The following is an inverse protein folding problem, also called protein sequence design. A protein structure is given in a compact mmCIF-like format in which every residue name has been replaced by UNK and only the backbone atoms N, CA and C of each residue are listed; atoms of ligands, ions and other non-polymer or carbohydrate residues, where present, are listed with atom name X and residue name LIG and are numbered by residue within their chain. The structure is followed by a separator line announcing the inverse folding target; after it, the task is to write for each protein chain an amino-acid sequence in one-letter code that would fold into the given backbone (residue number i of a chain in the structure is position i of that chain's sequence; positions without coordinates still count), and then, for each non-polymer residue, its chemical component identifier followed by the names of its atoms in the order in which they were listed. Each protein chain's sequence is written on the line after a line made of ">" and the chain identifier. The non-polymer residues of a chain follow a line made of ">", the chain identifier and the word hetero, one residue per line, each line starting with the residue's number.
data_IF_096118238408
#
_entry.id   IF_096118238408
#
_cell.length_a   1.000
_cell.length_b   1.000
_cell.length_c   1.000
_cell.angle_alpha   90.00
_cell.angle_beta   90.00
_cell.angle_gamma   90.00
#
_symmetry.space_group_name_H-M   'P 1'
#
loop_
_entity.id
_entity.type
_entity.pdbx_description
1 polymer ?
#
# COMPACT_ATOMS: atom_id res chain seq x y z
N UNK A 1 -23.59 -37.15 -65.86
CA UNK A 1 -22.82 -38.19 -66.18
C UNK A 1 -21.35 -37.51 -65.27
N UNK A 2 -20.75 -38.44 -64.32
CA UNK A 2 -19.44 -38.43 -63.57
C UNK A 2 -18.87 -37.28 -63.31
N UNK A 3 -19.03 -36.96 -61.70
CA UNK A 3 -18.13 -37.34 -60.75
C UNK A 3 -16.74 -37.06 -61.31
N UNK A 4 -15.89 -36.04 -60.40
CA UNK A 4 -14.74 -36.59 -59.26
C UNK A 4 -14.36 -35.52 -58.44
N UNK A 5 -14.47 -35.55 -57.17
CA UNK A 5 -13.62 -34.69 -56.02
C UNK A 5 -12.26 -34.78 -56.46
N UNK A 6 -11.95 -33.03 -56.67
CA UNK A 6 -10.18 -33.51 -55.44
C UNK A 6 -10.52 -32.53 -54.64
N UNK A 7 -9.72 -33.30 -53.33
CA UNK A 7 -9.85 -32.49 -52.36
C UNK A 7 -8.06 -31.87 -52.42
N UNK A 8 -7.72 -30.46 -52.22
CA UNK A 8 -6.58 -29.66 -51.77
C UNK A 8 -6.17 -29.41 -50.83
N UNK A 9 -5.21 -30.37 -50.30
CA UNK A 9 -4.36 -30.30 -49.22
C UNK A 9 -3.75 -29.45 -49.33
N UNK A 10 -3.53 -28.45 -48.33
CA UNK A 10 -2.31 -27.21 -48.09
C UNK A 10 -1.47 -27.62 -46.81
N UNK A 11 -0.22 -28.31 -47.38
CA UNK A 11 0.98 -28.44 -46.75
C UNK A 11 1.24 -27.54 -45.54
N UNK A 12 1.14 -27.64 -44.57
CA UNK A 12 1.50 -26.55 -43.32
C UNK A 12 2.96 -26.98 -43.36
N UNK A 13 4.05 -26.08 -43.90
CA UNK A 13 5.21 -26.12 -43.40
C UNK A 13 5.61 -25.82 -41.49
N UNK A 14 5.85 -27.18 -41.52
CA UNK A 14 6.61 -26.94 -39.92
C UNK A 14 8.10 -26.38 -39.87
N UNK A 15 8.56 -24.90 -39.61
CA UNK A 15 9.47 -24.80 -39.26
C UNK A 15 9.85 -24.56 -37.99
N UNK A 16 10.77 -26.23 -38.14
CA UNK A 16 11.13 -26.39 -36.23
C UNK A 16 12.29 -25.76 -36.04
N UNK A 17 12.15 -24.14 -35.29
CA UNK A 17 13.35 -23.41 -34.51
C UNK A 17 13.78 -24.55 -33.48
N UNK A 18 15.01 -24.84 -33.71
CA UNK A 18 15.74 -25.51 -33.09
C UNK A 18 15.80 -24.18 -31.67
N UNK A 19 15.41 -24.50 -30.56
CA UNK A 19 15.81 -24.10 -29.28
C UNK A 19 16.66 -25.20 -28.58
N UNK A 20 17.99 -24.55 -28.86
CA UNK A 20 18.76 -25.33 -27.72
C UNK A 20 18.80 -24.83 -26.41
N UNK A 21 17.77 -25.71 -25.27
CA UNK A 21 17.82 -25.28 -24.27
C UNK A 21 19.54 -25.00 -23.17
N UNK A 22 19.42 -24.07 -23.40
CA UNK A 22 20.84 -23.46 -22.42
C UNK A 22 20.17 -23.64 -21.07
N UNK A 23 20.91 -24.99 -20.52
CA UNK A 23 20.68 -25.54 -19.14
C UNK A 23 20.15 -24.05 -17.85
N UNK A 24 19.04 -23.73 -17.60
CA UNK A 24 18.90 -22.73 -16.41
C UNK A 24 19.28 -23.85 -15.55
N UNK A 25 19.94 -23.51 -14.82
CA UNK A 25 20.45 -24.12 -12.94
C UNK A 25 19.34 -23.72 -12.05
N UNK A 26 18.32 -24.97 -12.12
CA UNK A 26 16.95 -25.01 -11.38
C UNK A 26 17.80 -25.14 -10.22
N UNK A 27 17.44 -24.09 -9.27
CA UNK A 27 18.10 -24.15 -7.70
C UNK A 27 17.11 -25.35 -7.14
N UNK A 28 17.83 -26.51 -6.57
CA UNK A 28 17.13 -27.50 -6.09
C UNK A 28 16.76 -26.77 -4.94
N UNK A 29 15.04 -27.99 -4.57
CA UNK A 29 14.38 -27.84 -3.19
C UNK A 29 15.03 -27.73 -1.99
N UNK A 30 16.17 -28.16 -2.21
CA UNK A 30 17.30 -27.94 -0.89
C UNK A 30 17.59 -27.14 0.22
N UNK A 31 17.19 -25.65 -0.41
CA UNK A 31 18.25 -24.31 -0.20
C UNK A 31 17.52 -23.60 0.59
N UNK A 32 15.99 -24.64 1.23
CA UNK A 32 14.81 -23.85 2.63
C UNK A 32 15.15 -24.57 3.91
N UNK A 33 16.07 -25.59 3.91
CA UNK A 33 16.30 -27.03 5.26
C UNK A 33 17.52 -25.94 5.14
N UNK A 34 18.08 -25.47 5.06
CA UNK A 34 19.53 -24.96 5.17
C UNK A 34 19.74 -23.71 5.37
N UNK A 35 18.15 -22.85 5.66
CA UNK A 35 18.71 -21.53 6.12
C UNK A 35 18.73 -22.05 7.56
N UNK A 36 20.04 -22.00 8.36
CA UNK A 36 19.80 -22.37 10.12
C UNK A 36 18.56 -21.57 10.70
N UNK A 37 17.68 -22.05 11.66
CA UNK A 37 16.61 -21.77 12.69
C UNK A 37 17.74 -21.42 13.69
N UNK A 38 18.73 -20.96 13.36
CA UNK A 38 19.71 -20.08 14.36
C UNK A 38 19.46 -18.74 14.50
N UNK A 39 19.31 -18.43 15.72
CA UNK A 39 19.17 -16.53 15.92
C UNK A 39 19.03 -15.95 15.49
N UNK A 40 18.31 -15.22 14.61
CA UNK A 40 18.72 -13.59 14.25
C UNK A 40 18.22 -13.12 15.42
N UNK A 41 18.43 -13.59 16.53
CA UNK A 41 18.25 -12.66 18.14
C UNK A 41 19.29 -12.46 18.62
N UNK A 42 19.53 -11.24 17.98
CA UNK A 42 19.79 -10.27 18.83
C UNK A 42 18.98 -8.84 18.13
N UNK A 43 18.06 -8.65 17.79
CA UNK A 43 17.04 -7.52 18.04
C UNK A 43 17.75 -6.15 18.04
N UNK A 44 18.28 -5.54 16.81
CA UNK A 44 18.31 -3.93 16.99
C UNK A 44 17.09 -4.16 16.40
N UNK A 45 15.95 -3.92 16.96
CA UNK A 45 15.06 -3.25 16.92
C UNK A 45 15.70 -1.82 16.23
N UNK A 46 15.00 -1.43 14.84
CA UNK A 46 15.65 -0.82 14.61
C UNK A 46 15.23 1.00 15.84
N UNK A 47 16.62 1.62 16.00
CA UNK A 47 16.27 2.77 17.16
C UNK A 47 15.51 3.93 16.72
N UNK A 48 14.00 3.37 15.98
CA UNK A 48 13.16 4.49 15.72
C UNK A 48 12.37 5.10 16.68
N UNK A 49 12.61 5.35 18.14
CA UNK A 49 11.99 6.06 19.34
C UNK A 49 11.76 7.59 18.77
N UNK A 50 13.43 7.63 17.86
CA UNK A 50 13.40 8.84 17.86
C UNK A 50 12.69 9.52 15.90
N UNK A 51 12.12 8.98 15.34
CA UNK A 51 11.72 8.88 14.31
C UNK A 51 10.19 8.93 14.44
N UNK A 52 9.49 10.27 13.63
CA UNK A 52 8.11 10.29 13.65
C UNK A 52 7.33 9.28 13.46
N UNK A 53 5.97 9.18 14.19
CA UNK A 53 5.18 8.06 13.94
C UNK A 53 5.02 7.82 12.41
N UNK A 54 4.58 9.14 11.53
CA UNK A 54 4.52 9.35 10.25
C UNK A 54 5.06 8.42 9.45
N UNK A 55 6.59 8.95 9.50
CA UNK A 55 7.60 8.35 8.93
C UNK A 55 7.17 6.37 9.12
N UNK A 56 7.68 6.24 10.72
CA UNK A 56 7.77 4.79 10.75
C UNK A 56 6.03 3.83 10.12
N UNK A 57 5.34 4.50 10.23
CA UNK A 57 4.20 4.27 9.36
C UNK A 57 4.27 3.58 8.11
N UNK A 58 4.53 5.15 7.46
CA UNK A 58 4.91 5.25 5.56
C UNK A 58 5.64 3.77 5.47
N UNK A 59 6.90 3.93 6.17
CA UNK A 59 8.06 2.37 6.43
C UNK A 59 7.35 1.18 6.66
N UNK A 60 6.24 1.32 7.30
CA UNK A 60 6.39 -0.59 7.59
C UNK A 60 5.12 -0.52 5.99
N UNK A 61 4.52 0.16 6.12
CA UNK A 61 3.54 -0.01 4.60
C UNK A 61 4.45 -0.32 3.52
N UNK A 62 5.54 0.51 3.47
CA UNK A 62 6.87 -0.03 2.25
C UNK A 62 7.43 -1.10 2.30
N UNK A 63 7.28 -1.72 3.87
CA UNK A 63 8.35 -3.10 3.93
C UNK A 63 6.71 -3.91 3.90
N UNK A 64 5.83 -4.08 3.67
CA UNK A 64 4.76 -4.77 3.48
C UNK A 64 4.27 -5.22 2.88
N UNK A 65 4.92 -4.03 1.30
CA UNK A 65 4.40 -4.17 -0.23
C UNK A 65 5.72 -4.86 0.07
N UNK A 66 7.03 -4.40 0.11
CA UNK A 66 8.03 -5.04 -0.34
C UNK A 66 8.15 -7.06 -0.17
N UNK A 67 7.62 -6.85 1.51
CA UNK A 67 7.54 -8.44 1.36
C UNK A 67 6.38 -9.04 1.01
N UNK A 68 5.64 -8.56 0.64
CA UNK A 68 4.25 -9.08 -0.43
C UNK A 68 4.95 -9.55 -2.08
N UNK A 69 5.76 -8.11 -2.58
CA UNK A 69 6.50 -8.69 -3.89
C UNK A 69 7.36 -9.70 -3.59
N UNK A 70 8.14 -9.77 -2.84
CA UNK A 70 9.19 -11.01 -2.74
C UNK A 70 8.41 -12.50 -2.48
N UNK A 71 7.74 -12.80 -1.84
CA UNK A 71 6.29 -13.65 -1.76
C UNK A 71 6.37 -14.19 -2.85
N UNK A 72 5.60 -12.81 -3.76
CA UNK A 72 5.49 -13.57 -5.32
C UNK A 72 6.27 -13.70 -6.47
N UNK A 73 7.21 -12.77 -6.52
CA UNK A 73 8.50 -13.26 -6.78
C UNK A 73 9.57 -14.97 -7.01
N UNK A 74 9.20 -15.15 -5.43
CA UNK A 74 9.23 -16.32 -4.82
C UNK A 74 9.30 -17.69 -5.69
N UNK A 75 7.75 -17.64 -6.14
CA UNK A 75 6.91 -18.04 -6.89
C UNK A 75 6.07 -19.20 -6.25
N UNK A 76 4.92 -20.40 -6.56
CA UNK A 76 3.88 -20.33 -5.96
C UNK A 76 3.51 -21.04 -4.59
N UNK A 77 4.85 -21.44 -3.71
CA UNK A 77 4.68 -21.82 -2.41
C UNK A 77 4.85 -21.06 -1.26
N UNK A 78 5.24 -19.76 -1.84
CA UNK A 78 4.85 -18.78 -0.59
C UNK A 78 3.38 -17.67 -1.16
N UNK A 79 3.07 -17.88 -2.08
CA UNK A 79 1.74 -17.67 -2.71
C UNK A 79 0.06 -18.29 -1.70
N UNK A 80 0.66 -19.41 -1.28
CA UNK A 80 -0.23 -20.13 0.06
C UNK A 80 -0.72 -19.76 1.16
N UNK A 81 0.34 -19.22 1.61
CA UNK A 81 0.46 -18.05 3.06
C UNK A 81 -0.25 -17.38 3.10
N UNK A 82 -1.48 -16.66 3.34
CA UNK A 82 -2.64 -15.69 3.36
C UNK A 82 -1.81 -14.78 4.37
N UNK A 83 -1.45 -15.15 5.49
CA UNK A 83 -0.33 -14.49 6.01
C UNK A 83 0.66 -13.54 5.79
N UNK A 84 1.30 -12.58 5.88
CA UNK A 84 2.39 -11.85 5.33
C UNK A 84 3.46 -12.29 6.71
N UNK A 85 4.76 -12.49 6.41
CA UNK A 85 5.74 -13.18 7.28
C UNK A 85 6.35 -11.88 7.99
N UNK A 86 5.71 -11.93 9.47
CA UNK A 86 5.83 -11.03 10.21
C UNK A 86 7.31 -10.42 10.44
N UNK A 87 8.67 -11.51 10.45
CA UNK A 87 9.98 -11.32 10.44
C UNK A 87 10.43 -10.86 8.95
N UNK A 88 9.86 -11.14 7.72
CA UNK A 88 10.19 -10.73 6.57
C UNK A 88 10.20 -9.24 6.76
N UNK A 89 8.86 -8.63 6.77
CA UNK A 89 8.35 -7.71 6.93
C UNK A 89 8.74 -6.32 7.92
N UNK A 90 9.71 -6.97 9.43
CA UNK A 90 10.38 -6.33 10.01
C UNK A 90 11.61 -6.02 9.61
N UNK A 91 12.33 -7.48 8.66
CA UNK A 91 13.90 -7.03 8.19
C UNK A 91 14.19 -5.62 7.23
N UNK A 92 12.82 -6.00 6.85
CA UNK A 92 12.55 -4.87 5.11
C UNK A 92 12.21 -3.44 6.33
N UNK A 93 11.86 -3.72 7.13
CA UNK A 93 11.74 -2.18 7.72
C UNK A 93 12.60 -1.49 8.27
N UNK A 94 13.39 -2.37 9.17
CA UNK A 94 14.89 -2.25 9.85
C UNK A 94 15.34 -1.50 8.55
N UNK A 95 15.57 -2.04 7.42
CA UNK A 95 16.65 -1.91 6.36
C UNK A 95 16.22 -0.74 5.89
N UNK A 96 14.76 0.31 5.52
CA UNK A 96 14.59 1.20 5.21
C UNK A 96 14.52 2.14 6.55
N UNK A 97 14.68 2.20 7.14
CA UNK A 97 14.59 3.15 8.83
C UNK A 97 16.29 3.32 8.66
N UNK A 98 17.29 2.54 7.86
CA UNK A 98 18.70 2.79 8.24
C UNK A 98 19.09 3.83 7.02
N UNK A 99 18.32 3.11 6.06
CA UNK A 99 18.26 4.21 4.83
C UNK A 99 18.01 5.48 5.31
N UNK A 100 16.89 5.64 6.28
CA UNK A 100 16.15 6.86 6.71
C UNK A 100 17.18 7.60 7.54
N UNK A 101 17.97 6.89 8.49
CA UNK A 101 18.64 7.17 9.67
C UNK A 101 20.44 7.56 9.04
N UNK A 102 20.53 7.09 7.82
CA UNK A 102 22.04 7.09 7.68
C UNK A 102 22.32 8.92 6.96
N UNK A 103 21.96 10.25 7.70
CA UNK A 103 22.09 11.75 7.56
C UNK A 103 23.49 12.01 6.71
N UNK A 104 24.84 11.06 6.85
CA UNK A 104 26.08 11.32 6.08
C UNK A 104 26.02 10.76 4.87
N UNK A 105 25.00 10.32 4.68
CA UNK A 105 25.17 10.19 3.08
C UNK A 105 24.03 10.99 2.61
N UNK A 106 24.76 11.73 1.37
CA UNK A 106 24.05 12.51 0.36
C UNK A 106 23.19 12.04 -0.28
N UNK A 107 23.11 11.11 -0.99
CA UNK A 107 22.11 10.33 -2.01
C UNK A 107 20.83 10.34 -1.11
N UNK A 108 21.17 9.62 0.47
CA UNK A 108 20.06 9.78 1.50
C UNK A 108 19.10 10.61 1.21
N UNK A 109 19.35 11.81 1.11
CA UNK A 109 18.75 13.81 1.23
C UNK A 109 17.83 12.97 -0.29
N UNK A 110 18.50 12.70 -1.22
CA UNK A 110 17.58 12.98 -2.59
C UNK A 110 16.37 11.90 -2.43
N UNK A 111 16.60 10.68 -1.93
CA UNK A 111 15.50 9.33 -1.92
C UNK A 111 14.34 9.62 -0.68
N UNK A 112 14.86 10.25 0.22
CA UNK A 112 14.10 10.91 1.89
C UNK A 112 13.27 12.11 1.67
N UNK A 113 14.26 12.90 1.45
CA UNK A 113 13.77 14.46 1.57
C UNK A 113 12.95 15.31 0.09
N UNK A 114 14.16 15.14 -0.58
CA UNK A 114 13.44 15.53 -2.02
C UNK A 114 12.69 14.99 -2.54
N UNK A 115 12.96 13.75 -3.04
CA UNK A 115 11.94 12.99 -4.00
C UNK A 115 10.89 12.12 -2.69
N UNK A 116 11.32 12.32 -1.74
CA UNK A 116 10.32 11.52 -0.87
C UNK A 116 9.71 10.19 -1.12
N UNK A 117 10.65 9.33 -1.55
CA UNK A 117 9.90 7.94 -2.72
C UNK A 117 9.57 7.00 -1.94
N UNK A 118 8.60 6.31 -2.12
CA UNK A 118 8.15 5.36 -1.45
C UNK A 118 7.68 4.23 -2.64
N UNK A 119 6.88 2.86 -1.94
CA UNK A 119 6.62 1.74 -2.59
C UNK A 119 5.37 2.26 -3.31
N UNK A 120 4.99 1.83 -4.55
CA UNK A 120 3.90 2.04 -5.10
C UNK A 120 2.75 0.63 -5.16
N UNK A 121 1.88 0.55 -4.31
CA UNK A 121 0.91 -0.65 -4.14
C UNK A 121 0.43 -0.91 -5.50
N UNK A 122 1.24 -2.13 -5.89
CA UNK A 122 1.20 -2.88 -7.10
C UNK A 122 0.18 -4.20 -6.63
N UNK A 123 0.44 -4.20 -5.60
CA UNK A 123 -0.21 -5.64 -4.98
C UNK A 123 -0.76 -5.02 -3.73
N UNK A 124 -2.04 -4.42 -3.94
CA UNK A 124 -2.63 -4.04 -2.55
C UNK A 124 -3.09 -4.88 -2.00
N UNK A 125 -2.23 -4.70 -0.11
CA UNK A 125 -2.06 -5.88 0.39
C UNK A 125 -3.83 -5.44 1.38
N UNK A 126 -4.54 -4.50 1.36
CA UNK A 126 -5.80 -4.78 2.10
C UNK A 126 -7.37 -4.91 0.94
N UNK A 127 -7.04 -4.89 -0.56
CA UNK A 127 -7.96 -4.76 -1.19
C UNK A 127 -8.19 -5.91 -2.17
N UNK A 128 -9.17 -6.45 -2.55
CA UNK A 128 -9.15 -7.67 -3.99
C UNK A 128 -10.35 -7.50 -4.72
N UNK A 129 -10.12 -7.48 -5.85
CA UNK A 129 -11.41 -7.49 -6.80
C UNK A 129 -12.00 -9.46 -6.99
N UNK A 130 -13.50 -9.16 -7.36
CA UNK A 130 -14.45 -10.58 -7.22
C UNK A 130 -15.14 -9.95 -8.04
N UNK A 131 -15.16 -10.64 -9.29
CA UNK A 131 -15.74 -10.89 -11.04
C UNK A 131 -16.83 -12.04 -10.70
N UNK A 132 -17.66 -11.78 -10.69
CA UNK A 132 -19.00 -12.79 -10.51
C UNK A 132 -19.96 -13.04 -11.54
N UNK A 133 -20.56 -14.02 -11.80
CA UNK A 133 -21.76 -14.34 -12.54
C UNK A 133 -22.76 -13.50 -11.55
N UNK A 134 -23.83 -13.07 -12.69
CA UNK A 134 -24.66 -12.14 -11.78
C UNK A 134 -26.19 -13.35 -11.61
N UNK A 135 -26.36 -14.29 -12.91
CA UNK A 135 -26.82 -15.17 -12.96
C UNK A 135 -26.97 -15.88 -11.37
N UNK A 136 -26.15 -16.39 -10.80
CA UNK A 136 -26.33 -16.74 -9.48
C UNK A 136 -27.07 -15.99 -8.36
N UNK A 137 -27.74 -16.48 -7.82
CA UNK A 137 -28.75 -15.80 -6.64
C UNK A 137 -28.01 -15.63 -5.75
N UNK A 138 -26.98 -16.19 -5.09
CA UNK A 138 -25.86 -15.09 -3.93
C UNK A 138 -25.29 -13.65 -3.82
N UNK A 139 -25.81 -13.82 -5.44
CA UNK A 139 -24.53 -12.78 -6.16
C UNK A 139 -25.64 -11.13 -5.58
N UNK A 140 -26.82 -11.31 -5.64
CA UNK A 140 -27.95 -11.00 -5.32
C UNK A 140 -27.89 -9.45 -3.97
N UNK A 141 -27.18 -10.45 -3.27
CA UNK A 141 -26.78 -9.91 -2.05
C UNK A 141 -25.66 -9.17 -1.68
N UNK A 142 -24.57 -8.85 -2.53
CA UNK A 142 -23.69 -7.91 -2.59
C UNK A 142 -24.05 -7.01 -3.86
N UNK A 143 -25.09 -7.02 -4.49
CA UNK A 143 -25.69 -6.23 -5.93
C UNK A 143 -26.29 -5.07 -5.04
N UNK A 144 -27.12 -5.60 -3.82
CA UNK A 144 -27.57 -5.16 -2.49
C UNK A 144 -27.38 -4.39 -1.31
N UNK A 145 -25.50 -4.47 -1.72
CA UNK A 145 -24.61 -3.65 -0.42
C UNK A 145 -24.66 -4.58 0.58
N UNK A 146 -24.91 -6.21 0.45
CA UNK A 146 -24.97 -6.93 1.75
C UNK A 146 -23.38 -7.48 1.96
N UNK A 147 -22.76 -7.49 3.18
CA UNK A 147 -21.70 -7.98 3.22
C UNK A 147 -21.78 -9.55 2.94
N UNK A 148 -22.69 -10.30 3.74
CA UNK A 148 -22.81 -12.07 3.15
C UNK A 148 -23.42 -11.76 2.53
N UNK A 149 -23.83 -13.05 1.88
CA UNK A 149 -24.75 -13.56 0.70
C UNK A 149 -25.59 -14.69 1.14
N UNK A 150 -24.89 -15.24 2.11
CA UNK A 150 -25.71 -16.76 2.09
C UNK A 150 -24.81 -18.11 1.33
N UNK A 151 -24.02 -17.90 0.48
CA UNK A 151 -23.30 -18.87 0.17
C UNK A 151 -21.95 -18.97 1.24
N UNK A 152 -22.23 -20.07 1.73
CA UNK A 152 -21.23 -21.08 2.56
C UNK A 152 -20.07 -20.87 2.48
N UNK A 153 -19.34 -21.32 1.21
CA UNK A 153 -17.91 -20.57 0.49
C UNK A 153 -17.34 -19.31 0.55
N UNK A 154 -18.37 -18.53 0.58
CA UNK A 154 -18.16 -17.22 0.35
C UNK A 154 -17.99 -16.29 1.30
N UNK A 155 -18.89 -16.84 2.34
CA UNK A 155 -19.06 -16.04 3.63
C UNK A 155 -18.38 -16.60 4.44
N UNK A 156 -17.66 -17.55 4.39
CA UNK A 156 -16.90 -18.24 5.19
C UNK A 156 -15.22 -17.74 4.94
N UNK A 157 -14.62 -17.04 3.80
CA UNK A 157 -14.05 -16.33 3.62
C UNK A 157 -14.17 -15.36 4.17
N UNK A 158 -15.20 -13.98 3.66
CA UNK A 158 -15.31 -12.95 4.18
C UNK A 158 -15.20 -12.81 5.58
N UNK A 159 -15.78 -14.22 6.99
CA UNK A 159 -15.45 -14.13 8.19
C UNK A 159 -14.20 -13.99 8.52
N UNK A 160 -13.61 -15.34 8.08
CA UNK A 160 -12.07 -15.54 8.13
C UNK A 160 -11.07 -14.66 8.16
N UNK A 161 -11.46 -13.90 6.88
CA UNK A 161 -10.30 -12.63 6.76
C UNK A 161 -10.70 -11.43 6.79
N UNK A 162 -12.00 -11.12 7.71
CA UNK A 162 -12.54 -9.86 8.06
C UNK A 162 -12.71 -9.13 6.97
N UNK A 163 -13.13 -9.71 6.06
CA UNK A 163 -13.47 -9.14 4.66
C UNK A 163 -15.14 -8.42 4.74
N UNK A 164 -15.06 -6.96 3.93
CA UNK A 164 -15.94 -6.41 4.04
C UNK A 164 -16.26 -5.90 2.30
N UNK A 165 -17.98 -5.97 1.94
CA UNK A 165 -18.03 -4.96 0.67
C UNK A 165 -17.66 -3.48 0.77
N UNK A 166 -16.94 -2.96 -0.01
CA UNK A 166 -16.28 -2.05 0.46
C UNK A 166 -17.36 -1.51 -0.70
N UNK A 167 -17.82 -2.00 -1.96
CA UNK A 167 -18.32 -1.52 -3.48
C UNK A 167 -18.49 -2.69 -4.58
N UNK A 168 -20.16 -2.82 -5.03
CA UNK A 168 -20.63 -3.48 -6.01
C UNK A 168 -20.12 -2.67 -7.13
N UNK A 169 -19.73 -2.94 -8.50
CA UNK A 169 -19.88 -2.65 -9.56
C UNK A 169 -20.93 -2.72 -10.97
N UNK A 170 -22.23 -2.44 -10.78
CA UNK A 170 -23.14 -3.63 -11.28
C UNK A 170 -22.69 -3.66 -12.68
N UNK A 171 -22.32 -2.36 -13.40
CA UNK A 171 -21.83 -2.78 -15.06
C UNK A 171 -21.05 -3.60 -15.08
N UNK A 172 -19.89 -3.76 -14.49
CA UNK A 172 -19.01 -5.15 -14.68
C UNK A 172 -19.23 -6.43 -14.04
N UNK A 173 -20.48 -6.42 -12.70
CA UNK A 173 -20.69 -6.96 -11.65
C UNK A 173 -19.38 -7.53 -10.78
N UNK A 174 -18.91 -6.51 -10.58
CA UNK A 174 -17.64 -6.57 -9.77
C UNK A 174 -17.48 -5.98 -8.12
N UNK A 175 -17.39 -6.77 -7.36
CA UNK A 175 -17.19 -6.46 -6.14
C UNK A 175 -15.45 -6.24 -5.74
N UNK A 176 -15.67 -4.97 -4.92
CA UNK A 176 -13.91 -4.45 -4.41
C UNK A 176 -14.58 -4.93 -2.72
N UNK A 177 -13.50 -5.56 -2.64
CA UNK A 177 -13.55 -6.19 -0.92
C UNK A 177 -12.62 -5.90 -0.42
N UNK A 178 -12.16 -5.46 1.23
CA UNK A 178 -11.33 -4.43 1.55
C UNK A 178 -11.39 -5.40 2.92
N UNK A 179 -10.32 -5.57 3.74
CA UNK A 179 -9.83 -6.10 4.59
C UNK A 179 -9.02 -5.07 5.69
N UNK A 180 -9.56 -5.03 6.91
CA UNK A 180 -8.64 -4.06 7.67
C UNK A 180 -7.25 -4.82 8.10
N UNK A 181 -7.01 -5.84 7.91
CA UNK A 181 -5.83 -6.38 8.11
C UNK A 181 -4.91 -6.12 6.95
N UNK A 182 -3.53 -6.48 7.20
CA UNK A 182 -2.23 -6.73 6.03
C UNK A 182 -2.10 -7.76 5.18
N UNK A 183 -2.81 -8.52 4.26
CA UNK A 183 -2.86 -9.43 3.42
C UNK A 183 -2.38 -10.10 2.37
N UNK A 184 -1.39 -11.12 2.38
CA UNK A 184 -1.32 -11.43 0.86
C UNK A 184 -2.60 -12.30 0.04
N UNK A 185 -3.18 -10.77 -0.86
CA UNK A 185 -4.07 -10.53 -1.40
C UNK A 185 -4.43 -11.17 -2.62
N UNK A 186 -3.21 -11.71 -3.46
CA UNK A 186 -2.97 -13.01 -4.16
C UNK A 186 -3.23 -14.10 -3.72
N UNK A 187 -3.07 -14.76 -2.64
CA UNK A 187 -3.38 -15.77 -1.43
C UNK A 187 -5.27 -15.89 -1.60
N UNK A 188 -5.18 -14.78 -0.96
CA UNK A 188 -7.04 -14.68 -0.72
C UNK A 188 -7.64 -14.88 -2.19
N UNK A 189 -6.83 -13.90 -3.14
CA UNK A 189 -8.07 -14.01 -4.53
C UNK A 189 -8.17 -15.55 -4.99
N UNK A 190 -7.13 -16.29 -4.96
CA UNK A 190 -6.99 -17.39 -5.41
C UNK A 190 -8.27 -18.17 -4.82
N UNK A 191 -8.63 -18.58 -3.16
CA UNK A 191 -9.59 -18.94 -2.72
C UNK A 191 -11.31 -18.84 -3.38
N UNK A 192 -10.98 -17.42 -4.14
CA UNK A 192 -12.35 -17.13 -4.35
C UNK A 192 -12.42 -17.88 -5.76
N UNK A 193 -11.21 -17.95 -6.64
CA UNK A 193 -11.63 -18.34 -7.80
C UNK A 193 -11.99 -20.20 -8.27
N UNK A 194 -11.89 -20.74 -7.02
CA UNK A 194 -12.44 -21.72 -7.20
C UNK A 194 -14.12 -22.37 -6.42
N UNK A 195 -14.58 -21.03 -6.10
CA UNK A 195 -16.04 -21.25 -5.79
C UNK A 195 -17.34 -20.86 -7.01
N UNK A 196 -18.40 -21.74 -6.80
CA UNK A 196 -18.95 -21.65 -8.43
C UNK A 196 -19.52 -20.24 -7.60
N UNK A 197 -19.90 -19.72 -9.11
CA UNK A 197 -20.44 -17.89 -9.32
C UNK A 197 -19.43 -17.33 -9.28
N UNK A 198 -18.39 -17.31 -8.71
CA UNK A 198 -16.93 -16.45 -9.14
C UNK A 198 -16.37 -16.77 -10.57
N UNK A 199 -16.57 -15.80 -11.29
CA UNK A 199 -15.63 -15.90 -12.91
C UNK A 199 -14.05 -15.44 -12.96
N UNK A 200 -13.71 -14.60 -11.78
CA UNK A 200 -12.34 -14.26 -11.38
C UNK A 200 -11.97 -13.72 -10.29
N UNK A 201 -11.28 -13.89 -9.40
CA UNK A 201 -10.92 -13.10 -8.38
C UNK A 201 -9.10 -12.66 -8.31
N UNK A 202 -9.00 -10.76 -8.32
CA UNK A 202 -7.61 -10.99 -8.26
C UNK A 202 -7.01 -9.57 -7.57
N UNK A 203 -6.12 -8.88 -7.31
CA UNK A 203 -5.36 -7.83 -6.38
C UNK A 203 -6.35 -6.48 -6.91
N UNK A 204 -6.69 -6.06 -5.93
CA UNK A 204 -7.06 -4.06 -6.40
C UNK A 204 -6.12 -3.52 -6.46
N UNK A 205 -4.48 -4.08 -7.46
CA UNK A 205 -3.33 -3.16 -7.45
C UNK A 205 -3.27 -1.71 -8.32
N UNK A 206 -2.59 -0.69 -8.19
CA UNK A 206 -2.61 0.27 -8.78
C UNK A 206 -1.27 0.05 -10.06
N UNK A 207 -1.82 0.72 -11.02
CA UNK A 207 -0.35 0.49 -12.38
C UNK A 207 -0.45 2.10 -12.32
N UNK A 208 0.72 2.12 -12.33
CA UNK A 208 1.76 3.78 -12.01
C UNK A 208 3.04 3.64 -12.01
N UNK A 209 3.40 4.46 -12.70
CA UNK A 209 4.31 3.97 -13.27
C UNK A 209 4.89 5.78 -12.76
N UNK A 210 6.73 5.80 -11.73
CA UNK A 210 6.81 6.88 -11.12
C UNK A 210 8.03 6.79 -9.55
N UNK A 211 7.72 6.67 -8.61
CA UNK A 211 8.11 6.23 -7.47
C UNK A 211 7.92 5.09 -7.33
N UNK A 212 9.10 4.30 -7.11
CA UNK A 212 9.27 2.95 -6.37
C UNK A 212 10.18 2.60 -5.63
N UNK A 213 9.96 1.38 -4.75
CA UNK A 213 11.19 1.16 -4.06
C UNK A 213 11.53 -0.41 -4.34
N UNK A 214 12.50 -0.95 -4.50
CA UNK A 214 12.78 -2.68 -4.40
C UNK A 214 13.61 -2.76 -3.69
N UNK A 215 13.54 -4.34 -3.10
CA UNK A 215 13.84 -4.74 -1.74
C UNK A 215 14.24 -6.10 -2.72
N UNK A 216 16.14 -6.28 -2.07
CA UNK A 216 16.43 -7.76 -3.07
C UNK A 216 17.09 -7.90 -1.51
N UNK A 217 17.12 -9.41 -0.99
CA UNK A 217 18.42 -9.99 -0.23
C UNK A 217 19.28 -10.22 -0.58
N UNK A 218 20.63 -9.94 -0.72
CA UNK A 218 21.73 -9.88 -1.05
C UNK A 218 22.73 -11.40 -0.34
N UNK A 219 21.96 -12.41 0.59
CA UNK A 219 22.28 -12.86 1.39
C UNK A 219 23.27 -12.88 2.64
N UNK A 220 24.16 -11.16 2.86
CA UNK A 220 24.50 -10.74 4.03
C UNK A 220 24.23 -9.23 3.96
N UNK A 221 22.99 -8.78 2.84
CA UNK A 221 22.54 -7.44 3.28
C UNK A 221 21.03 -7.30 2.33
N UNK A 222 20.79 -6.05 2.42
CA UNK A 222 19.84 -6.01 1.66
C UNK A 222 20.08 -4.91 0.89
N UNK A 223 19.78 -4.96 -0.46
CA UNK A 223 19.81 -3.99 -1.48
C UNK A 223 18.38 -3.60 -1.84
N UNK A 224 18.62 -2.06 -1.04
CA UNK A 224 17.65 -1.09 -1.98
C UNK A 224 17.39 -0.44 -3.24
N UNK A 225 16.66 -0.70 -3.92
CA UNK A 225 16.58 0.65 -4.92
C UNK A 225 15.58 1.39 -4.91
N UNK A 226 16.15 2.94 -4.77
CA UNK A 226 14.94 3.67 -4.70
C UNK A 226 14.87 4.28 -6.40
N UNK A 227 13.83 4.30 -7.01
CA UNK A 227 13.42 4.61 -8.29
C UNK A 227 12.22 5.96 -8.29
N UNK A 228 12.37 6.97 -9.26
CA UNK A 228 11.35 8.05 -9.73
C UNK A 228 11.23 7.95 -11.25
N UNK A 229 10.28 7.55 -11.93
CA UNK A 229 10.09 7.92 -13.25
C UNK A 229 9.42 9.53 -13.49
N UNK A 230 9.81 9.75 -14.31
CA UNK A 230 9.62 11.02 -15.10
C UNK A 230 8.99 11.28 -16.72
N UNK A 231 9.26 12.18 -17.40
CA UNK A 231 8.77 12.46 -18.71
C UNK A 231 7.48 12.05 -18.82
N UNK A 232 7.38 11.44 -20.08
CA UNK A 232 6.01 10.85 -20.62
C UNK A 232 5.17 9.57 -19.85
N UNK A 233 4.83 9.97 -18.63
CA UNK A 233 3.98 9.53 -17.66
C UNK A 233 2.79 8.58 -17.93
N UNK A 234 2.31 8.96 -19.17
CA UNK A 234 0.98 8.28 -19.66
C UNK A 234 0.64 7.30 -20.05
N UNK A 235 1.52 6.88 -20.61
CA UNK A 235 2.30 5.51 -21.28
C UNK A 235 2.97 4.57 -20.33
N UNK A 236 3.43 5.21 -18.83
CA UNK A 236 4.73 5.03 -18.51
C UNK A 236 6.20 5.61 -18.47
N UNK A 237 6.32 6.36 -17.67
CA UNK A 237 7.23 7.42 -18.05
C UNK A 237 9.05 6.74 -18.47
N UNK A 238 8.77 7.55 -19.63
CA UNK A 238 10.03 7.81 -20.74
C UNK A 238 11.20 7.52 -19.98
N UNK A 239 11.96 8.01 -18.84
CA UNK A 239 13.20 8.72 -18.07
C UNK A 239 13.01 8.13 -16.81
N UNK A 240 13.70 7.30 -16.21
CA UNK A 240 13.67 6.59 -14.65
C UNK A 240 15.36 6.75 -14.23
N UNK A 241 15.23 7.67 -12.92
CA UNK A 241 16.97 7.45 -12.11
C UNK A 241 16.43 6.59 -11.07
N UNK A 242 17.88 5.78 -10.42
CA UNK A 242 17.83 4.94 -9.31
C UNK A 242 18.65 5.15 -8.77
N UNK A 243 18.61 4.85 -6.81
CA UNK A 243 19.56 5.04 -6.43
C UNK A 243 19.76 3.51 -5.85
N UNK A 244 20.69 3.32 -5.18
CA UNK A 244 21.04 1.86 -4.73
C UNK A 244 21.50 1.60 -3.77
N UNK A 245 21.07 1.55 -2.68
CA UNK A 245 21.85 1.36 -1.02
C UNK A 245 21.93 -0.32 -0.53
N UNK A 246 23.00 -0.61 -0.43
CA UNK A 246 23.13 -1.46 0.68
C UNK A 246 23.19 -1.89 2.09
N UNK A 247 22.49 -1.88 2.70
CA UNK A 247 22.04 -1.85 4.24
C UNK A 247 22.29 -3.37 5.46
N UNK A 248 23.30 -3.32 6.24
CA UNK A 248 24.15 -4.39 6.33
C UNK A 248 23.47 -4.61 7.86
N UNK A 249 23.33 -5.42 8.17
CA UNK A 249 23.16 -6.26 9.36
C UNK A 249 23.35 -5.78 10.77
N UNK A 250 24.69 -4.78 11.14
CA UNK A 250 25.24 -4.75 11.86
C UNK A 250 24.48 -2.60 12.32
N UNK A 251 24.01 -2.44 10.94
CA UNK A 251 23.22 -1.01 10.72
C UNK A 251 24.38 -0.55 9.59
N UNK A 252 25.10 -0.38 9.37
CA UNK A 252 25.86 -0.13 8.21
C UNK A 252 25.02 0.32 7.35
N UNK A 253 25.08 1.45 6.11
CA UNK A 253 24.57 2.04 4.84
C UNK A 253 25.73 2.20 4.14
N UNK A 254 25.93 1.56 2.63
CA UNK A 254 26.56 2.11 1.77
C UNK A 254 25.92 2.81 0.49
N UNK A 255 26.01 3.73 -0.19
CA UNK A 255 25.60 4.16 -1.11
C UNK A 255 26.18 3.42 -2.43
N UNK A 256 25.55 2.60 -2.85
CA UNK A 256 26.37 1.84 -3.93
C UNK A 256 26.25 2.20 -5.47
N UNK A 257 25.30 2.77 -5.46
CA UNK A 257 25.72 4.11 -6.73
C UNK A 257 24.40 4.52 -7.22
N UNK A 258 24.38 5.68 -8.50
CA UNK A 258 22.95 6.26 -8.90
C UNK A 258 23.14 5.61 -10.45
N UNK A 259 21.86 5.54 -11.32
CA UNK A 259 21.90 5.15 -12.67
C UNK A 259 20.66 5.67 -13.39
N UNK A 260 20.69 5.24 -14.09
CA UNK A 260 19.08 6.21 -15.33
C UNK A 260 19.73 7.67 -15.84
N UNK A 261 18.62 7.91 -16.33
CA UNK A 261 18.20 9.39 -16.82
C UNK A 261 18.61 10.65 -16.03
N UNK A 262 19.07 11.15 -16.17
CA UNK A 262 19.77 13.00 -15.42
C UNK A 262 18.26 13.57 -15.29
N UNK A 263 18.26 13.56 -13.93
CA UNK A 263 17.35 14.28 -13.17
C UNK A 263 16.90 15.65 -13.81
N UNK A 264 15.03 15.79 -14.24
CA UNK A 264 14.81 17.02 -14.53
C UNK A 264 14.95 18.45 -13.24
N UNK A 265 15.42 19.58 -14.01
CA UNK A 265 16.12 20.51 -12.82
C UNK A 265 14.58 20.52 -11.85
N UNK A 266 14.68 20.93 -10.44
CA UNK A 266 14.02 20.97 -9.01
C UNK A 266 12.72 21.32 -9.58
N UNK A 267 12.31 21.76 -10.60
CA UNK A 267 10.64 22.47 -10.92
C UNK A 267 9.49 21.24 -11.46
N UNK A 268 10.19 19.85 -11.22
CA UNK A 268 9.37 18.54 -11.05
C UNK A 268 9.23 17.94 -10.02
N UNK A 269 9.95 18.62 -8.79
CA UNK A 269 10.01 17.48 -7.67
C UNK A 269 8.56 17.15 -6.89
N UNK A 270 7.86 16.02 -6.21
CA UNK A 270 6.49 16.13 -5.96
C UNK A 270 6.29 16.57 -4.53
N UNK A 271 5.36 17.47 -4.69
CA UNK A 271 4.52 18.24 -3.80
C UNK A 271 3.80 17.72 -3.18
N UNK A 272 3.26 17.91 -1.62
CA UNK A 272 1.61 17.96 -1.84
C UNK A 272 1.72 18.19 -0.26
N UNK A 273 0.68 16.96 0.41
CA UNK A 273 0.04 17.31 1.83
C UNK A 273 -0.09 15.76 2.13
N UNK A 274 0.82 16.14 3.52
CA UNK A 274 0.52 14.85 4.60
C UNK A 274 0.29 14.96 5.86
N UNK A 275 -0.47 14.01 6.51
CA UNK A 275 -0.87 14.15 8.39
C UNK A 275 -1.41 13.51 8.74
N UNK A 276 -2.20 13.27 9.55
CA UNK A 276 -2.80 11.59 10.62
C UNK A 276 -4.47 12.72 11.05
N UNK A 277 -5.37 12.07 10.57
CA UNK A 277 -6.82 12.49 11.54
C UNK A 277 -6.94 11.57 12.42
N UNK A 278 -7.29 12.10 13.45
CA UNK A 278 -7.50 11.62 15.00
C UNK A 278 -8.38 12.16 15.75
N UNK A 279 -9.16 11.58 16.68
CA UNK A 279 -10.17 11.76 17.70
C UNK A 279 -9.72 11.91 18.76
N UNK A 280 -9.99 13.05 19.73
CA UNK A 280 -10.07 12.75 21.18
C UNK A 280 -11.17 12.49 21.58
N UNK A 281 -11.11 11.48 22.71
CA UNK A 281 -12.12 11.18 23.59
C UNK A 281 -11.65 11.54 25.28
N UNK A 282 -12.85 12.47 25.46
CA UNK A 282 -12.22 12.86 27.01
C UNK A 282 -12.88 11.74 27.42
N UNK A 283 -12.18 10.43 28.45
CA UNK A 283 -12.90 10.00 29.49
C UNK A 283 -13.64 11.05 30.48
N UNK A 284 -15.19 10.70 30.88
CA UNK A 284 -16.12 11.78 31.11
C UNK A 284 -16.25 11.93 32.48
N UNK A 285 -15.28 11.64 33.51
CA UNK A 285 -14.89 11.80 34.62
C UNK A 285 -13.70 12.15 34.87
N UNK A 286 -13.24 13.40 35.28
CA UNK A 286 -12.02 13.93 35.74
C UNK A 286 -12.69 12.78 37.68
N UNK A 287 -11.59 12.02 37.68
CA UNK A 287 -11.67 10.90 39.20
C UNK A 287 -11.57 12.25 40.11
N UNK A 288 -12.52 12.46 40.77
CA UNK A 288 -12.43 12.94 42.02
C UNK A 288 -12.25 12.06 42.95
N UNK A 289 -10.84 11.90 43.63
CA UNK A 289 -10.37 11.01 44.76
C UNK A 289 -10.93 11.06 46.33
N UNK A 290 -11.08 10.05 46.86
CA UNK A 290 -11.88 10.78 48.66
C UNK A 290 -11.20 11.46 48.58
N UNK A 291 -9.73 11.59 48.39
CA UNK A 291 -8.90 12.71 49.31
C UNK A 291 -9.56 14.20 48.79
N UNK A 292 -10.21 13.98 48.02
CA UNK A 292 -10.55 15.48 46.96
C UNK A 292 -9.53 15.88 45.87
N UNK A 293 -8.11 15.11 45.61
CA UNK A 293 -7.54 15.30 43.99
C UNK A 293 -7.98 14.65 43.24
N UNK A 294 -8.19 15.70 41.86
CA UNK A 294 -7.90 14.92 40.63
C UNK A 294 -7.83 14.22 39.99
N UNK A 295 -7.64 13.48 39.39
CA UNK A 295 -7.13 12.41 38.68
C UNK A 295 -6.82 12.92 37.41
N UNK A 296 -6.21 13.29 36.75
CA UNK A 296 -6.01 14.10 35.17
C UNK A 296 -5.91 12.59 34.64
N UNK A 297 -6.96 12.38 33.91
CA UNK A 297 -7.01 11.60 32.54
C UNK A 297 -7.02 11.80 31.25
N UNK A 298 -5.74 11.42 30.55
CA UNK A 298 -5.64 11.40 29.58
C UNK A 298 -6.24 11.32 28.26
N UNK A 299 -6.90 12.24 27.70
CA UNK A 299 -7.78 12.25 26.36
C UNK A 299 -7.44 10.56 25.39
N UNK A 300 -8.19 9.69 25.36
CA UNK A 300 -8.18 8.32 24.62
C UNK A 300 -7.87 9.41 22.76
N UNK A 301 -6.71 9.01 22.08
CA UNK A 301 -6.61 9.56 20.88
C UNK A 301 -7.11 8.23 20.27
N UNK A 302 -7.70 8.43 19.31
CA UNK A 302 -8.48 7.51 18.04
C UNK A 302 -7.99 7.67 16.47
N UNK A 303 -7.35 7.25 15.71
CA UNK A 303 -7.36 7.70 14.63
C UNK A 303 -9.09 7.84 14.09
N UNK A 304 -9.43 8.48 12.80
CA UNK A 304 -10.23 8.48 12.18
C UNK A 304 -10.31 8.60 10.84
N UNK A 305 -11.41 7.76 10.17
CA UNK A 305 -11.47 8.10 8.75
C UNK A 305 -12.29 8.80 7.99
N UNK A 306 -12.44 9.94 8.25
CA UNK A 306 -13.26 10.87 8.16
C UNK A 306 -12.64 11.44 6.30
N UNK A 307 -13.30 10.97 5.29
CA UNK A 307 -12.62 11.74 4.32
C UNK A 307 -12.42 12.73 3.96
N UNK A 308 -11.62 13.65 2.89
CA UNK A 308 -11.25 15.10 3.35
C UNK A 308 -11.16 15.72 1.87
N UNK A 309 -12.21 16.51 1.58
CA UNK A 309 -11.80 17.26 0.63
C UNK A 309 -10.79 18.12 0.09
N UNK A 310 -9.83 18.01 -0.88
CA UNK A 310 -9.07 18.89 -0.91
C UNK A 310 -9.43 20.43 -2.04
N UNK A 311 -9.62 21.78 -1.43
CA UNK A 311 -10.20 22.92 -2.37
C UNK A 311 -9.07 23.35 -2.58
N UNK A 312 -9.22 23.92 -4.54
CA UNK A 312 -8.16 25.25 -4.62
C UNK A 312 -8.48 25.93 -4.21
N UNK A 313 -8.15 27.44 -4.26
CA UNK A 313 -8.31 28.99 -3.79
C UNK A 313 -9.46 29.38 -4.07
N UNK A 314 -10.20 28.94 -5.50
CA UNK A 314 -11.51 29.21 -5.82
C UNK A 314 -12.95 28.28 -5.21
N UNK A 315 -12.26 27.91 -4.28
CA UNK A 315 -13.08 26.57 -3.62
C UNK A 315 -13.85 25.48 -4.18
N UNK A 316 -13.33 25.19 -5.23
CA UNK A 316 -13.39 23.56 -6.51
C UNK A 316 -12.55 22.61 -5.95
N UNK A 317 -13.52 21.49 -5.05
CA UNK A 317 -12.91 20.41 -5.33
C UNK A 317 -12.01 19.65 -6.62
N UNK A 318 -10.56 19.35 -6.07
CA UNK A 318 -9.68 18.96 -6.24
C UNK A 318 -9.17 17.61 -7.00
N UNK A 319 -9.17 16.90 -5.79
CA UNK A 319 -9.60 15.42 -5.01
C UNK A 319 -9.77 15.55 -3.74
N UNK A 320 -9.81 13.98 -3.36
CA UNK A 320 -10.54 13.31 -2.35
C UNK A 320 -9.79 12.53 -1.52
N UNK A 321 -9.42 12.70 -0.40
CA UNK A 321 -8.33 12.25 0.20
C UNK A 321 -9.14 11.08 1.45
N UNK A 322 -8.76 9.90 1.76
CA UNK A 322 -9.03 8.64 2.28
C UNK A 322 -8.51 8.74 2.78
N UNK A 323 -8.25 8.72 4.79
CA UNK A 323 -7.39 8.37 5.68
C UNK A 323 -7.03 6.87 5.98
N UNK A 324 -6.16 6.19 5.73
CA UNK A 324 -5.66 5.07 6.65
C UNK A 324 -6.48 4.55 7.81
N UNK A 325 -6.58 3.11 8.27
CA UNK A 325 -7.01 2.47 9.32
C UNK A 325 -6.26 3.27 10.72
N UNK A 326 -5.30 3.79 10.48
CA UNK A 326 -4.48 4.56 11.58
C UNK A 326 -4.66 6.06 11.99
N UNK A 327 -5.40 6.14 10.50
CA UNK A 327 -5.59 7.84 10.23
C UNK A 327 -4.88 8.45 9.94
N UNK A 328 -3.77 7.96 8.58
CA UNK A 328 -2.40 8.71 8.10
C UNK A 328 -3.59 9.05 6.47
N UNK A 329 -2.68 10.10 6.07
CA UNK A 329 -3.10 10.48 4.80
C UNK A 329 -2.03 10.80 3.81
N UNK A 330 -1.41 10.95 2.74
CA UNK A 330 -0.86 11.72 1.92
C UNK A 330 -1.34 11.66 0.55
N UNK A 331 -1.11 13.17 0.01
CA UNK A 331 -1.80 12.98 -1.31
C UNK A 331 -0.76 14.19 -2.27
N UNK A 332 -0.31 14.10 -3.48
CA UNK A 332 0.36 14.90 -4.36
C UNK A 332 -0.41 15.84 -4.88
N UNK A 333 0.40 17.32 -4.86
CA UNK A 333 -0.37 18.04 -5.06
C UNK A 333 0.86 19.17 -5.98
N UNK A 334 0.98 20.13 -6.66
CA UNK A 334 1.22 21.27 -6.96
C UNK A 334 1.16 22.65 -6.18
N UNK A 335 2.41 22.90 -6.21
CA UNK A 335 2.63 24.06 -5.16
C UNK A 335 1.44 24.74 -5.30
N UNK A 336 1.11 25.81 -4.30
CA UNK A 336 -0.24 26.78 -4.08
C UNK A 336 -1.05 26.38 -2.83
N UNK A 337 -1.92 27.18 -3.03
CA UNK A 337 -2.87 27.24 -1.29
C UNK A 337 -3.91 26.29 -1.52
N UNK A 338 -4.37 25.68 -0.87
CA UNK A 338 -5.35 24.36 -0.61
C UNK A 338 -6.32 24.68 0.32
N UNK A 339 -6.93 24.36 0.60
CA UNK A 339 -7.80 24.14 1.93
C UNK A 339 -8.67 22.90 2.07
N UNK A 340 -8.08 22.28 3.19
CA UNK A 340 -8.85 20.81 3.36
C UNK A 340 -9.97 21.48 4.00
N UNK A 341 -10.83 20.39 3.85
CA UNK A 341 -12.42 19.86 4.22
C UNK A 341 -13.45 18.69 3.94
N UNK A 342 -12.90 18.38 5.71
CA UNK A 342 -13.54 16.90 6.07
C UNK A 342 -15.05 16.82 5.93
N UNK A 343 -15.46 15.73 5.47
CA UNK A 343 -17.09 15.18 5.25
C UNK A 343 -17.31 15.47 6.46
N UNK A 344 -17.47 15.73 7.50
CA UNK A 344 -18.44 15.80 8.66
C UNK A 344 -19.71 15.58 8.76
N UNK A 345 -20.40 14.64 8.50
CA UNK A 345 -21.89 13.99 8.39
C UNK A 345 -22.44 14.56 9.79
N UNK A 346 -23.59 15.32 9.32
CA UNK A 346 -24.30 15.85 10.83
C UNK A 346 -24.62 15.13 12.12
N UNK A 347 -24.76 13.73 11.73
CA UNK A 347 -24.91 12.58 12.74
C UNK A 347 -23.87 12.08 13.06
N UNK A 348 -22.50 12.19 12.68
CA UNK A 348 -21.47 12.30 13.14
C UNK A 348 -20.94 13.14 14.46
N UNK A 349 -20.85 12.21 15.71
CA UNK A 349 -20.63 13.19 16.49
C UNK A 349 -18.93 13.73 17.21
N UNK A 350 -18.66 14.15 15.56
CA UNK A 350 -17.04 14.60 15.55
C UNK A 350 -17.27 16.27 14.99
N UNK A 351 -16.60 17.00 16.01
CA UNK A 351 -15.87 18.64 15.40
C UNK A 351 -14.71 18.53 15.33
N UNK A 352 -14.52 19.36 14.65
CA UNK A 352 -12.72 19.66 14.37
C UNK A 352 -12.65 20.70 15.80
N UNK A 353 -11.58 19.98 16.40
CA UNK A 353 -10.73 20.80 17.57
C UNK A 353 -10.76 22.12 17.26
N UNK A 354 -10.21 22.77 16.18
CA UNK A 354 -10.70 24.34 16.15
C UNK A 354 -11.74 24.69 15.21
N UNK A 355 -12.50 25.66 15.90
CA UNK A 355 -13.83 25.30 15.32
C UNK A 355 -14.99 24.87 14.34
N UNK A 356 -16.08 24.61 14.42
CA UNK A 356 -16.87 24.12 13.48
C UNK A 356 -17.07 24.57 11.93
N UNK A 357 -16.45 25.09 11.55
CA UNK A 357 -16.51 25.64 10.18
C UNK A 357 -14.41 26.50 10.02
N UNK A 358 -13.66 26.04 10.66
CA UNK A 358 -12.04 26.64 9.98
C UNK A 358 -11.55 25.40 9.25
N UNK A 359 -12.35 25.53 7.55
CA UNK A 359 -11.51 25.28 6.84
C UNK A 359 -9.90 25.28 7.02
N UNK A 360 -9.05 24.26 7.03
CA UNK A 360 -7.71 24.39 7.12
C UNK A 360 -6.88 24.81 5.56
N UNK A 361 -6.79 26.12 5.56
CA UNK A 361 -5.98 26.14 4.69
C UNK A 361 -4.23 25.86 4.95
N UNK A 362 -3.93 25.50 3.88
CA UNK A 362 -2.15 25.04 3.59
C UNK A 362 -1.74 25.51 2.19
N UNK A 363 -0.19 25.77 2.26
CA UNK A 363 0.31 26.13 1.58
C UNK A 363 1.07 24.87 1.45
N UNK A 364 1.02 24.61 0.10
CA UNK A 364 2.24 23.76 -0.64
C UNK A 364 3.20 24.35 -1.35
N UNK A 365 4.36 24.12 -0.98
CA UNK A 365 6.31 24.50 -1.52
C UNK A 365 6.70 23.83 -2.45
N UNK A 366 6.59 23.60 -3.12
CA UNK A 366 7.52 22.85 -4.07
C UNK A 366 8.84 22.55 -3.62
N UNK A 367 8.46 21.18 -4.06
CA UNK A 367 9.22 19.71 -3.26
C UNK A 367 8.80 19.08 -2.14
N UNK A 368 8.27 19.87 -1.44
CA UNK A 368 7.66 19.31 -0.06
C UNK A 368 6.38 19.35 0.13
N UNK A 369 6.01 18.04 1.18
CA UNK A 369 4.95 17.65 1.50
C UNK A 369 4.59 18.64 3.19
N UNK A 370 3.97 19.38 2.97
CA UNK A 370 3.53 19.95 4.25
C UNK A 370 2.62 19.11 5.00
N UNK A 371 3.41 19.07 6.29
CA UNK A 371 2.45 18.07 7.19
C UNK A 371 1.28 18.76 8.25
N UNK A 372 0.07 18.47 8.07
CA UNK A 372 -1.07 19.00 8.80
C UNK A 372 -1.78 17.84 9.74
N UNK A 373 -1.86 18.11 11.02
CA UNK A 373 -2.43 17.31 11.98
C UNK A 373 -4.16 17.92 11.71
N UNK A 374 -5.35 16.56 11.67
CA UNK A 374 -6.31 16.93 11.50
C UNK A 374 -7.00 16.24 13.08
N UNK A 375 -7.42 17.31 14.27
CA UNK A 375 -7.86 16.73 15.10
C UNK A 375 -9.16 16.82 15.33
N UNK A 376 -10.01 15.99 15.78
CA UNK A 376 -11.66 15.83 16.10
C UNK A 376 -11.76 15.82 17.85
N UNK A 377 -12.70 16.63 17.66
CA UNK A 377 -13.19 16.33 19.24
C UNK A 377 -14.31 15.52 19.10
N UNK A 378 -14.65 14.16 19.65
CA UNK A 378 -16.03 13.28 20.01
C UNK A 378 -16.70 13.70 20.98
N UNK A 379 -17.96 13.90 20.55
CA UNK A 379 -19.46 14.53 21.24
C UNK A 379 -19.95 12.94 21.68
N UNK A 380 -19.52 13.00 22.84
CA UNK A 380 -20.44 11.83 23.06
C UNK A 380 -21.90 12.45 23.76
N UNK A 381 -22.83 11.15 23.28
CA UNK A 381 -24.12 11.91 23.43
C UNK A 381 -24.40 12.00 25.12
#
# INVERSE_FOLDING_TARGET
>A
MLSVRQLSASAALLITVGITAASSNALSPTQIESRPSQPIAQKQQAQDSQIPDLVKHQYREDATELALRLLVQEGATSEDSVELPADLIQTIYTALIQVYQATNEPARNAVVDTYNIHTVPRLNTRELLVGVDSTQAWTQAWRNGKRLTGNAEIDALMEQFDLDLKQYLSVSNLAVLRTGRRLNTPAVARLFNGIQGVQYANVNGVLTDGGDIQAEFKGNYWQLKYSIGFGDCMAGCSDRTTWTFNVYPDGGVQFAGQSGSRLPSPREIPSGIQGRSTSSRFPGIIRRNPDGTEQRVEPTISPVRIPINVLDQAGRNITRIEPDEEGYFRIGLPPGTYTLAPEIQPNNYFVLSHRRDELQSITVTQGQFTTIPLKYTELIP
#
